data_IF_781432392365
#
_entry.id   IF_781432392365
#
_cell.length_a   1.000
_cell.length_b   1.000
_cell.length_c   1.000
_cell.angle_alpha   90.00
_cell.angle_beta   90.00
_cell.angle_gamma   90.00
#
_symmetry.space_group_name_H-M   'P 1'
#
loop_
_entity.id
_entity.type
_entity.pdbx_description
1 polymer ?
#
# COMPACT_ATOMS: atom_id res chain seq x y z
N UNK A 1 2.73 22.70 -5.33
CA UNK A 1 3.65 22.24 -5.67
C UNK A 1 4.28 21.33 -4.24
N UNK A 2 4.17 20.31 -3.45
CA UNK A 2 4.83 19.20 -2.85
C UNK A 2 6.80 19.38 -2.85
N UNK A 3 7.34 20.12 -1.97
CA UNK A 3 8.28 20.15 -2.15
C UNK A 3 9.00 19.03 -1.55
N UNK A 4 8.99 17.52 -2.41
CA UNK A 4 9.65 16.51 -2.41
C UNK A 4 10.86 16.54 -1.80
N UNK A 5 11.74 17.53 -1.90
CA UNK A 5 13.06 17.48 -1.39
C UNK A 5 13.24 17.89 0.25
N UNK A 6 12.55 19.14 0.48
CA UNK A 6 12.03 19.17 1.92
C UNK A 6 11.38 18.43 2.69
N UNK A 7 10.40 17.30 2.07
CA UNK A 7 10.00 16.15 2.74
C UNK A 7 10.72 15.12 3.00
N UNK A 8 11.79 14.36 1.66
CA UNK A 8 12.74 13.86 2.28
C UNK A 8 13.73 13.84 3.60
N UNK A 9 14.20 15.27 3.40
CA UNK A 9 14.90 15.76 4.64
C UNK A 9 14.41 15.47 6.01
N UNK A 10 12.99 16.05 5.98
CA UNK A 10 12.24 15.77 7.34
C UNK A 10 12.31 14.85 7.77
N UNK A 11 11.77 13.46 6.62
CA UNK A 11 11.97 11.97 6.94
C UNK A 11 13.39 11.22 7.60
N UNK A 12 14.18 11.94 6.63
CA UNK A 12 15.80 11.34 7.20
C UNK A 12 15.98 11.52 8.36
N UNK A 13 15.87 12.64 8.43
CA UNK A 13 16.40 13.57 10.09
C UNK A 13 15.26 12.54 11.04
N UNK A 14 13.81 12.70 10.73
CA UNK A 14 13.23 11.87 11.62
C UNK A 14 13.62 10.04 12.04
N UNK A 15 13.92 9.53 10.68
CA UNK A 15 14.76 8.45 10.82
C UNK A 15 15.46 8.29 11.73
N UNK A 16 16.78 8.84 11.70
CA UNK A 16 17.80 9.32 12.41
C UNK A 16 17.51 9.12 13.65
N UNK A 17 16.47 10.41 14.45
CA UNK A 17 16.34 10.30 15.45
C UNK A 17 14.65 9.76 16.10
N UNK A 18 14.78 8.11 15.41
CA UNK A 18 13.29 7.39 15.41
C UNK A 18 13.06 7.21 16.70
N UNK A 19 14.28 6.85 17.93
CA UNK A 19 13.94 6.81 19.10
C UNK A 19 12.87 7.56 19.62
N UNK A 20 12.92 8.50 19.60
CA UNK A 20 12.42 9.74 20.17
C UNK A 20 10.68 10.12 19.53
N UNK A 21 10.59 9.48 18.57
CA UNK A 21 9.49 9.03 17.43
C UNK A 21 8.63 8.19 18.29
N UNK A 22 7.58 8.93 18.78
CA UNK A 22 6.35 7.84 19.21
C UNK A 22 5.01 8.73 18.81
N UNK A 23 4.43 7.83 19.49
CA UNK A 23 2.53 8.36 19.08
C UNK A 23 2.33 9.58 19.99
N UNK A 24 3.11 10.22 20.86
CA UNK A 24 2.57 11.91 21.04
C UNK A 24 3.57 12.24 20.07
N UNK A 25 4.38 12.23 19.32
CA UNK A 25 5.34 13.01 18.79
C UNK A 25 3.99 13.79 17.83
N UNK A 26 3.84 15.20 17.61
CA UNK A 26 3.50 15.83 17.21
C UNK A 26 4.09 17.24 15.92
N UNK A 27 3.35 17.88 15.32
CA UNK A 27 4.26 18.90 14.41
C UNK A 27 4.51 17.98 13.19
N UNK A 28 6.25 19.00 12.27
CA UNK A 28 6.32 18.73 11.29
C UNK A 28 6.86 17.31 10.73
N UNK A 29 7.23 16.47 11.54
CA UNK A 29 7.64 14.91 11.71
C UNK A 29 5.98 14.57 11.23
N UNK A 30 5.34 14.72 12.11
CA UNK A 30 3.97 14.15 12.15
C UNK A 30 3.07 13.81 10.15
N UNK A 31 3.37 15.36 10.29
CA UNK A 31 2.75 15.94 8.74
C UNK A 31 3.78 15.72 7.94
N UNK A 32 4.84 15.39 7.79
CA UNK A 32 5.82 14.85 6.75
C UNK A 32 5.21 13.52 6.65
N UNK A 33 5.48 12.67 7.92
CA UNK A 33 4.62 11.16 7.65
C UNK A 33 3.49 10.94 7.05
N UNK A 34 2.49 11.87 7.20
CA UNK A 34 1.18 11.70 7.04
C UNK A 34 1.14 12.31 5.09
N UNK A 35 1.51 13.35 4.59
CA UNK A 35 2.21 13.75 4.02
C UNK A 35 2.84 12.67 2.46
N UNK A 36 3.76 11.82 3.19
CA UNK A 36 4.31 10.77 2.53
C UNK A 36 3.65 9.71 2.32
N UNK A 37 2.70 9.41 3.30
CA UNK A 37 1.47 8.41 3.24
C UNK A 37 0.74 8.69 2.48
N UNK A 38 0.41 10.14 2.20
CA UNK A 38 -1.02 10.33 0.94
C UNK A 38 -0.14 10.39 -0.30
N UNK A 39 0.94 10.48 -0.96
CA UNK A 39 1.53 10.73 -1.65
C UNK A 39 1.81 8.98 -2.18
N UNK A 40 2.14 8.41 -1.35
CA UNK A 40 2.07 6.73 -1.55
C UNK A 40 0.61 6.50 -1.81
N UNK A 41 -0.72 6.50 -1.22
CA UNK A 41 -1.71 6.01 -1.35
C UNK A 41 -2.12 6.91 -2.49
N UNK A 42 -2.26 7.82 -3.35
CA UNK A 42 -2.57 8.64 -4.60
C UNK A 42 -1.32 7.88 -5.56
N UNK A 43 -0.70 7.73 -5.19
CA UNK A 43 0.50 6.60 -6.61
C UNK A 43 1.67 8.13 -6.93
N UNK A 44 1.31 9.44 -6.28
CA UNK A 44 2.08 10.19 -6.70
C UNK A 44 3.63 10.31 -6.26
N UNK A 45 3.84 9.27 -5.63
CA UNK A 45 5.07 8.69 -5.30
C UNK A 45 5.05 7.31 -4.76
N UNK A 46 5.95 6.22 -5.29
CA UNK A 46 6.23 4.85 -5.02
C UNK A 46 7.73 4.52 -4.83
N UNK A 47 7.67 3.25 -3.74
CA UNK A 47 8.66 3.44 -2.97
C UNK A 47 9.86 2.57 -3.62
N UNK A 48 9.46 2.13 -5.16
CA UNK A 48 10.35 1.81 -6.30
C UNK A 48 9.96 2.34 -7.48
N UNK A 49 11.01 2.57 -8.51
CA UNK A 49 10.63 3.40 -9.65
C UNK A 49 11.74 2.60 -10.99
N UNK A 50 11.57 2.60 -11.78
CA UNK A 50 12.24 2.21 -12.94
C UNK A 50 12.40 3.24 -13.77
N UNK A 51 14.14 3.64 -13.69
CA UNK A 51 14.45 4.17 -14.80
C UNK A 51 14.44 4.41 -15.93
N UNK A 52 15.02 5.08 -16.66
CA UNK A 52 15.03 5.06 -18.46
C UNK A 52 16.50 3.75 -18.93
N UNK A 53 16.96 4.16 -18.32
CA UNK A 53 18.17 2.94 -17.84
C UNK A 53 17.53 1.26 -18.04
N UNK A 54 16.00 1.38 -17.71
CA UNK A 54 15.55 -0.23 -17.20
C UNK A 54 15.85 -0.65 -15.78
N UNK A 55 16.54 0.40 -14.69
CA UNK A 55 16.98 -0.01 -13.68
C UNK A 55 16.26 0.21 -12.24
N UNK A 56 15.74 -0.69 -11.71
CA UNK A 56 14.72 -0.46 -10.52
C UNK A 56 15.78 0.14 -9.77
N UNK A 57 15.63 1.75 -8.64
CA UNK A 57 15.89 2.45 -7.81
C UNK A 57 14.96 2.24 -6.58
N UNK A 58 15.14 2.14 -5.49
CA UNK A 58 14.65 2.14 -4.26
C UNK A 58 14.41 3.74 -3.55
N UNK A 59 13.49 4.51 -3.01
CA UNK A 59 13.46 5.47 -2.55
C UNK A 59 13.35 5.31 -1.02
N UNK A 60 14.48 5.13 -0.44
CA UNK A 60 14.30 4.58 0.64
C UNK A 60 14.22 5.25 1.83
N UNK A 61 13.74 6.60 1.54
CA UNK A 61 12.93 7.86 2.48
C UNK A 61 11.52 7.50 2.51
N UNK A 62 11.16 6.51 1.81
CA UNK A 62 9.39 6.19 1.32
C UNK A 62 9.34 5.11 2.75
N UNK A 63 9.92 4.32 2.62
CA UNK A 63 10.51 3.26 3.43
C UNK A 63 10.38 3.51 5.06
N UNK A 64 11.07 4.36 4.97
CA UNK A 64 11.56 5.56 6.44
C UNK A 64 9.81 5.61 6.82
N UNK A 65 9.27 6.28 5.98
CA UNK A 65 8.59 7.25 6.34
C UNK A 65 7.37 6.35 6.48
N UNK A 66 7.06 4.71 5.66
CA UNK A 66 6.56 3.84 6.47
C UNK A 66 6.45 3.33 8.02
N UNK A 67 7.95 3.26 8.07
CA UNK A 67 7.97 2.42 9.18
C UNK A 67 7.68 3.59 10.66
N UNK A 68 8.21 5.47 10.27
CA UNK A 68 7.98 5.95 10.98
C UNK A 68 6.75 5.82 11.44
N UNK A 69 5.65 5.44 10.54
CA UNK A 69 4.01 5.55 10.96
C UNK A 69 3.62 4.78 11.62
N UNK A 70 4.62 3.59 12.02
CA UNK A 70 4.18 2.55 12.94
C UNK A 70 4.62 2.85 14.31
N UNK A 71 5.66 3.79 14.77
CA UNK A 71 5.95 4.29 15.37
C UNK A 71 4.84 5.64 16.55
N UNK A 72 4.68 6.29 14.97
CA UNK A 72 3.22 7.58 15.41
C UNK A 72 2.15 7.07 15.82
N UNK A 73 1.52 5.96 15.66
CA UNK A 73 0.28 5.47 15.75
C UNK A 73 0.41 4.18 16.70
N UNK A 74 -0.43 4.40 17.75
CA UNK A 74 -1.11 2.83 18.88
C UNK A 74 -2.09 2.48 18.20
N UNK A 75 -1.82 1.23 18.41
CA UNK A 75 -3.30 0.19 18.20
C UNK A 75 -4.20 0.93 18.56
N UNK A 76 -5.47 0.73 17.41
CA UNK A 76 -6.57 1.10 18.32
C UNK A 76 -7.87 -0.21 18.05
N UNK A 77 -8.92 0.09 18.81
CA UNK A 77 -9.62 -1.11 18.00
C UNK A 77 -10.58 -0.58 16.71
N UNK A 78 -10.60 -1.18 15.81
CA UNK A 78 -11.12 -0.98 14.11
C UNK A 78 -12.20 -1.97 14.41
N UNK A 79 -12.90 -1.79 13.17
CA UNK A 79 -14.43 -2.50 13.02
C UNK A 79 -14.10 -2.36 11.67
N UNK A 80 -14.98 -3.05 10.21
CA UNK A 80 -15.19 -3.22 9.13
C UNK A 80 -16.81 -3.21 9.18
N UNK A 81 -17.20 -1.77 8.55
CA UNK A 81 -18.26 -1.55 8.19
C UNK A 81 -19.03 -0.74 8.95
N UNK A 82 -18.35 -0.45 9.37
CA UNK A 82 -18.68 1.05 10.70
C UNK A 82 -18.61 2.52 9.73
N UNK A 83 -19.25 3.29 9.94
CA UNK A 83 -18.84 4.47 9.14
C UNK A 83 -18.36 5.26 11.02
N UNK A 84 -17.68 5.82 10.78
CA UNK A 84 -17.21 7.06 12.49
C UNK A 84 -18.41 7.67 12.60
N UNK A 85 -19.03 8.74 12.12
CA UNK A 85 -20.74 9.47 12.18
C UNK A 85 -21.93 8.67 12.40
N UNK A 86 -22.12 7.65 12.26
CA UNK A 86 -23.26 6.63 12.15
C UNK A 86 -23.10 5.94 14.04
N UNK A 87 -24.54 6.32 14.34
CA UNK A 87 -24.66 5.93 16.06
C UNK A 87 -24.64 4.80 15.67
N UNK A 88 -24.56 3.42 16.15
CA UNK A 88 -24.65 1.69 16.47
C UNK A 88 -26.44 1.88 16.26
N UNK A 89 -26.98 1.68 15.56
CA UNK A 89 -28.70 1.40 15.26
C UNK A 89 -28.49 -0.08 15.61
N UNK A 90 -29.56 -0.38 16.21
CA UNK A 90 -29.80 -1.93 16.66
C UNK A 90 -30.37 -2.67 15.24
N UNK A 91 -30.61 -1.75 14.05
CA UNK A 91 -31.08 -2.00 12.35
C UNK A 91 -30.05 -2.24 11.81
N UNK A 92 -28.24 -2.11 12.33
CA UNK A 92 -27.18 -2.40 11.39
C UNK A 92 -26.41 -2.92 12.23
N UNK A 93 -26.64 -3.93 12.86
CA UNK A 93 -25.28 -4.27 13.20
C UNK A 93 -24.28 -5.55 12.76
N UNK A 94 -23.88 -5.47 11.86
CA UNK A 94 -23.17 -6.30 10.85
C UNK A 94 -21.62 -5.55 11.16
N UNK A 95 -21.34 -4.98 11.75
CA UNK A 95 -19.51 -4.28 11.54
C UNK A 95 -18.82 -5.95 12.04
N UNK A 96 -17.95 -6.26 11.45
CA UNK A 96 -16.94 -6.97 11.46
C UNK A 96 -16.13 -6.93 12.08
N UNK A 97 -15.62 -7.59 13.28
CA UNK A 97 -14.31 -7.11 14.64
C UNK A 97 -14.95 -7.65 15.82
N UNK A 98 -14.00 -7.32 16.86
CA UNK A 98 -12.99 -6.06 16.21
C UNK A 98 -12.03 -6.59 16.14
N UNK A 99 -11.11 -5.37 15.30
CA UNK A 99 -9.88 -6.08 15.20
C UNK A 99 -8.62 -5.23 16.43
N UNK A 100 -7.68 -5.74 15.69
CA UNK A 100 -6.37 -4.59 16.93
C UNK A 100 -5.36 -4.48 16.22
N UNK A 101 -5.00 -2.97 15.29
CA UNK A 101 -4.30 -2.86 14.46
C UNK A 101 -3.87 -1.01 14.54
N UNK A 102 -2.88 -0.63 14.21
CA UNK A 102 -2.34 0.95 13.73
C UNK A 102 -2.48 1.30 12.68
N UNK A 103 -2.69 0.57 11.79
CA UNK A 103 -2.60 0.82 10.19
C UNK A 103 -3.86 0.88 9.47
N UNK A 104 -4.89 1.82 9.10
CA UNK A 104 -5.65 2.27 8.62
C UNK A 104 -6.29 1.61 7.55
N UNK A 105 -7.28 0.98 7.33
CA UNK A 105 -7.80 0.61 5.99
C UNK A 105 -7.61 1.83 4.59
N UNK A 106 -7.33 1.67 3.36
CA UNK A 106 -7.24 3.11 2.19
C UNK A 106 -8.46 3.06 2.20
N UNK A 107 -9.94 2.32 2.52
CA UNK A 107 -10.88 3.03 2.26
C UNK A 107 -11.74 3.27 3.34
N UNK A 108 -11.40 3.35 4.48
CA UNK A 108 -11.92 3.52 5.76
C UNK A 108 -13.10 4.79 5.90
N UNK A 109 -12.40 6.14 5.13
CA UNK A 109 -13.69 7.15 4.89
C UNK A 109 -13.70 7.74 3.24
N UNK A 110 -13.34 6.47 2.89
CA UNK A 110 -14.18 6.87 1.14
C UNK A 110 -15.97 6.73 0.82
N UNK A 111 -16.26 7.83 0.15
CA UNK A 111 -17.26 7.97 -0.58
C UNK A 111 -17.38 7.47 -2.15
N UNK A 112 -18.84 7.36 -2.56
CA UNK A 112 -19.08 6.91 -3.87
C UNK A 112 -18.20 7.51 -4.68
N UNK A 113 -18.25 9.03 -4.71
CA UNK A 113 -17.62 9.97 -5.39
C UNK A 113 -15.72 9.41 -5.36
N UNK A 114 -15.07 9.08 -4.29
CA UNK A 114 -14.15 8.77 -4.43
C UNK A 114 -13.62 7.62 -5.21
N UNK A 115 -14.74 6.37 -4.86
CA UNK A 115 -14.39 5.21 -5.98
C UNK A 115 -14.53 5.57 -7.55
N UNK A 116 -15.27 5.99 -7.62
CA UNK A 116 -15.77 6.92 -9.32
C UNK A 116 -14.36 7.30 -9.62
N UNK A 117 -13.87 8.11 -8.73
CA UNK A 117 -12.94 9.02 -9.36
C UNK A 117 -11.42 8.08 -9.30
N UNK A 118 -11.42 6.96 -8.83
CA UNK A 118 -10.40 6.24 -8.63
C UNK A 118 -10.52 4.97 -9.44
N UNK A 119 -11.89 4.96 -10.06
CA UNK A 119 -12.00 4.55 -11.23
C UNK A 119 -11.26 2.82 -11.30
N UNK A 120 -11.29 2.04 -10.14
CA UNK A 120 -10.80 0.73 -9.77
C UNK A 120 -11.99 -0.21 -9.41
N UNK A 121 -11.88 -1.49 -9.35
CA UNK A 121 -13.63 -2.48 -8.77
C UNK A 121 -12.53 -3.13 -7.40
N UNK A 122 -13.23 -3.17 -6.12
CA UNK A 122 -13.08 -3.52 -5.05
C UNK A 122 -14.61 -4.20 -4.63
N UNK A 123 -13.96 -5.75 -5.25
CA UNK A 123 -15.01 -6.73 -4.40
C UNK A 123 -15.04 -7.03 -2.79
N UNK A 124 -16.20 -7.08 -2.80
CA UNK A 124 -16.17 -7.44 -0.86
C UNK A 124 -14.96 -8.32 -0.54
N UNK A 125 -14.30 -8.30 0.43
CA UNK A 125 -13.53 -9.11 1.36
C UNK A 125 -11.91 -8.41 0.42
N UNK A 126 -11.88 -7.79 -0.20
CA UNK A 126 -10.77 -6.97 -0.69
C UNK A 126 -10.25 -5.77 0.16
N UNK A 127 -8.99 -6.21 1.34
CA UNK A 127 -8.50 -5.10 1.81
C UNK A 127 -7.42 -4.67 1.49
N UNK A 128 -7.16 -3.47 1.84
CA UNK A 128 -6.21 -2.42 1.31
C UNK A 128 -5.94 -1.69 2.76
N UNK A 129 -4.36 -1.67 2.93
CA UNK A 129 -3.71 -1.03 4.00
C UNK A 129 -3.76 0.76 3.13
N UNK A 130 -4.00 1.43 4.47
CA UNK A 130 -3.85 3.23 3.37
C UNK A 130 -2.52 3.15 3.19
N UNK A 131 -1.70 4.19 2.00
CA UNK A 131 -0.67 4.21 1.88
C UNK A 131 0.12 3.20 0.77
N UNK A 132 -1.13 2.45 0.00
CA UNK A 132 -0.94 1.52 -1.08
C UNK A 132 -1.70 2.28 -1.93
N UNK A 133 -1.59 2.04 -3.59
CA UNK A 133 -1.59 2.96 -4.78
C UNK A 133 -2.47 1.59 -5.51
N UNK A 134 -3.25 1.75 -5.54
CA UNK A 134 -4.61 1.25 -6.67
C UNK A 134 -4.73 2.09 -8.04
N UNK A 135 -4.26 1.63 -9.29
CA UNK A 135 -4.56 2.03 -10.54
C UNK A 135 -5.66 1.85 -11.57
N UNK A 136 -6.14 3.20 -12.16
CA UNK A 136 -7.39 2.84 -12.96
C UNK A 136 -7.95 1.25 -13.15
N UNK A 137 -9.23 0.85 -13.57
CA UNK A 137 -9.13 -0.40 -13.89
C UNK A 137 -8.73 -1.12 -13.14
N UNK A 138 -8.30 -1.61 -12.49
CA UNK A 138 -7.59 -2.65 -11.53
C UNK A 138 -9.16 -3.17 -11.10
N UNK A 139 -9.15 -4.71 -10.46
CA UNK A 139 -9.88 -5.26 -10.22
C UNK A 139 -9.27 -6.01 -9.06
N UNK A 140 -9.85 -5.75 -8.10
CA UNK A 140 -9.19 -5.71 -6.82
C UNK A 140 -10.32 -7.37 -6.11
N UNK A 141 -10.19 -8.67 -6.35
CA UNK A 141 -11.19 -9.37 -5.88
C UNK A 141 -10.54 -9.72 -4.09
N UNK A 142 -11.59 -10.74 -3.46
CA UNK A 142 -11.27 -10.99 -2.05
C UNK A 142 -9.43 -11.12 -1.96
N UNK A 143 -9.05 -10.35 -1.38
CA UNK A 143 -7.68 -10.21 -2.06
C UNK A 143 -6.69 -9.06 -0.50
N UNK A 144 -5.77 -9.26 -0.56
CA UNK A 144 -4.93 -8.34 0.38
C UNK A 144 -4.18 -7.39 -0.17
N UNK A 145 -4.08 -6.14 -0.25
CA UNK A 145 -2.74 -5.27 -0.32
C UNK A 145 -2.37 -4.51 0.40
N UNK A 146 -0.50 -4.56 0.91
CA UNK A 146 -0.39 -4.01 2.05
C UNK A 146 0.24 -2.36 2.12
N UNK A 147 0.38 -1.55 2.78
CA UNK A 147 1.61 -0.38 2.72
C UNK A 147 2.57 -0.65 2.14
N UNK A 148 2.34 0.60 1.16
CA UNK A 148 3.84 1.27 0.11
C UNK A 148 3.71 0.47 -0.96
N UNK A 149 2.61 -0.89 -1.05
CA UNK A 149 2.39 -1.83 -2.47
C UNK A 149 2.01 -0.37 -3.72
N UNK A 150 2.17 -0.81 -4.84
CA UNK A 150 2.16 0.06 -6.23
C UNK A 150 1.17 -0.97 -7.04
N UNK A 151 -0.13 -0.97 -7.29
CA UNK A 151 -0.80 -1.80 -8.26
C UNK A 151 -1.13 -0.80 -9.45
N UNK A 152 -0.71 -0.85 -10.52
CA UNK A 152 -0.27 0.32 -11.74
C UNK A 152 -2.00 -0.39 -12.75
N UNK A 153 -2.03 0.12 -13.84
CA UNK A 153 -3.64 0.29 -14.35
C UNK A 153 -3.72 -0.93 -15.23
N UNK A 154 -4.74 -1.40 -15.03
CA UNK A 154 -5.47 -2.39 -15.64
C UNK A 154 -5.19 -4.20 -15.27
N UNK A 155 -4.70 -4.11 -14.23
CA UNK A 155 -4.39 -4.89 -13.50
C UNK A 155 -5.21 -5.69 -12.85
N UNK A 156 -5.09 -7.34 -12.53
CA UNK A 156 -6.15 -8.33 -12.22
C UNK A 156 -5.39 -8.97 -10.71
N UNK A 157 -6.33 -8.25 -9.49
CA UNK A 157 -5.82 -8.95 -8.38
C UNK A 157 -7.01 -10.20 -8.03
N UNK A 158 -6.33 -11.36 -8.14
CA UNK A 158 -8.07 -12.50 -7.63
C UNK A 158 -7.63 -12.95 -6.61
N UNK A 159 -9.26 -13.39 -6.37
CA UNK A 159 -9.41 -14.48 -5.35
C UNK A 159 -8.07 -15.01 -4.12
N UNK A 160 -7.76 -14.62 -2.64
CA UNK A 160 -6.89 -14.65 -2.31
C UNK A 160 -5.72 -14.70 -2.36
N UNK A 161 -5.06 -13.82 -3.44
CA UNK A 161 -3.97 -13.33 -3.74
C UNK A 161 -3.69 -12.72 -3.02
N UNK A 162 -2.23 -12.17 -2.64
CA UNK A 162 -1.54 -11.31 -2.10
C UNK A 162 -0.52 -10.26 -2.48
N UNK A 163 -0.92 -8.88 -2.67
CA UNK A 163 0.37 -8.30 -2.79
C UNK A 163 1.19 -7.48 -1.56
N UNK A 164 1.86 -7.93 -1.33
CA UNK A 164 3.44 -7.39 -0.31
C UNK A 164 3.54 -5.74 -0.02
N UNK A 165 4.07 -5.89 1.12
CA UNK A 165 4.05 -4.06 1.39
C UNK A 165 5.68 -3.84 0.08
N UNK A 166 5.51 -2.58 -0.06
CA UNK A 166 6.46 -2.32 -1.51
C UNK A 166 6.37 -2.57 -2.74
N UNK A 167 5.21 -3.74 -2.62
CA UNK A 167 5.66 -4.89 -3.84
C UNK A 167 5.47 -3.73 -4.92
N UNK A 168 6.06 -3.93 -6.27
CA UNK A 168 5.16 -2.95 -7.43
C UNK A 168 5.28 -3.55 -9.04
N UNK A 169 3.59 -3.76 -8.47
CA UNK A 169 2.92 -4.46 -9.88
C UNK A 169 2.42 -3.41 -10.75
N UNK A 170 3.05 -3.96 -11.92
CA UNK A 170 2.96 -2.96 -13.29
C UNK A 170 1.56 -2.82 -13.80
N UNK A 171 1.29 -2.53 -15.31
CA UNK A 171 0.23 -2.51 -15.84
C UNK A 171 -0.28 -4.03 -16.33
N UNK A 172 -1.74 -4.05 -16.67
CA UNK A 172 -2.05 -5.14 -16.81
C UNK A 172 -1.91 -6.51 -16.54
N UNK A 173 -1.43 -6.36 -15.17
CA UNK A 173 -0.87 -8.05 -14.50
C UNK A 173 -1.75 -8.72 -14.06
N UNK A 174 -1.93 -10.00 -14.50
CA UNK A 174 -2.47 -11.28 -13.73
C UNK A 174 -2.35 -11.66 -12.90
N UNK A 175 -2.15 -11.60 -11.60
CA UNK A 175 -1.98 -12.57 -10.48
C UNK A 175 -3.58 -12.77 -10.06
N UNK A 176 -3.09 -14.04 -10.85
CA UNK A 176 -4.00 -15.54 -9.69
C UNK A 176 -4.45 -15.89 -8.73
N UNK A 177 -5.49 -16.58 -8.48
CA UNK A 177 -5.87 -17.15 -7.27
C UNK A 177 -5.33 -17.81 -6.20
N UNK A 178 -4.89 -17.02 -5.60
CA UNK A 178 -3.46 -17.42 -4.50
C UNK A 178 -2.43 -17.13 -4.46
N UNK A 179 -2.24 -16.56 -5.51
CA UNK A 179 -0.55 -15.71 -6.08
C UNK A 179 -0.16 -14.92 -4.59
N UNK A 180 0.76 -15.49 -4.71
CA UNK A 180 1.57 -14.29 -3.18
C UNK A 180 2.57 -13.64 -3.60
N UNK A 181 2.70 -12.42 -3.69
CA UNK A 181 4.01 -11.43 -4.24
C UNK A 181 4.31 -10.74 -2.78
N UNK A 182 5.71 -11.08 -2.27
CA UNK A 182 6.45 -10.85 -1.25
C UNK A 182 6.79 -9.49 -1.29
N UNK A 183 6.48 -8.70 0.56
CA UNK A 183 6.83 -7.78 0.53
C UNK A 183 8.06 -7.51 1.21
N UNK A 184 8.58 -6.53 0.98
CA UNK A 184 9.86 -5.93 1.33
C UNK A 184 10.19 -4.38 2.04
N UNK A 185 9.52 -4.21 3.67
CA UNK A 185 9.39 -3.21 3.84
C UNK A 185 11.23 -2.90 4.44
N UNK A 186 11.73 -4.20 5.02
CA UNK A 186 13.21 -4.08 5.74
C UNK A 186 14.28 -5.18 4.70
N UNK A 187 15.45 -5.25 4.06
CA UNK A 187 16.29 -3.89 4.47
C UNK A 187 16.05 -2.99 3.51
N UNK A 188 16.09 -1.34 4.84
CA UNK A 188 15.85 -0.35 3.14
C UNK A 188 16.06 -0.19 2.09
N UNK A 189 17.81 -0.87 2.13
CA UNK A 189 18.32 -1.05 0.61
C UNK A 189 17.76 -1.70 -0.40
N UNK A 190 17.27 -3.13 0.07
CA UNK A 190 16.95 -3.58 -0.65
C UNK A 190 15.77 -3.60 -1.81
N UNK A 191 15.48 -4.11 -2.99
CA UNK A 191 14.58 -3.84 -3.95
C UNK A 191 13.06 -4.35 -3.48
N UNK A 192 11.66 -3.88 -3.38
CA UNK A 192 10.80 -5.07 -3.53
C UNK A 192 10.50 -5.50 -4.02
N UNK A 193 9.67 -6.93 -4.25
CA UNK A 193 9.42 -7.25 -4.94
C UNK A 193 8.74 -7.04 -6.38
N UNK A 194 9.29 -7.00 -7.44
CA UNK A 194 8.62 -6.08 -8.88
C UNK A 194 8.02 -7.51 -9.63
N UNK A 195 6.56 -7.07 -10.09
CA UNK A 195 6.42 -7.78 -11.07
C UNK A 195 5.86 -6.61 -12.38
N UNK A 196 6.61 -6.64 -13.36
CA UNK A 196 6.81 -5.66 -14.52
C UNK A 196 5.85 -5.88 -15.57
N UNK A 197 5.15 -4.95 -16.14
CA UNK A 197 3.92 -4.79 -17.35
C UNK A 197 3.56 -6.13 -17.87
N UNK A 198 2.33 -6.66 -18.37
CA UNK A 198 1.74 -7.74 -19.14
C UNK A 198 2.19 -9.09 -18.27
N UNK A 199 2.98 -9.11 -17.55
CA UNK A 199 3.02 -10.83 -16.64
C UNK A 199 1.80 -11.08 -16.10
N UNK A 200 1.68 -12.60 -16.20
CA UNK A 200 0.86 -13.39 -15.45
C UNK A 200 1.77 -14.52 -14.72
N UNK A 201 1.07 -14.28 -13.71
CA UNK A 201 1.27 -14.79 -12.10
C UNK A 201 0.26 -16.10 -12.39
N UNK A 202 0.38 -17.56 -12.34
CA UNK A 202 -0.29 -18.67 -11.75
C UNK A 202 -0.76 -18.88 -10.37
N UNK A 203 -1.67 -19.44 -10.45
CA UNK A 203 -2.63 -19.69 -9.40
C UNK A 203 -1.49 -20.53 -8.33
N UNK A 204 -1.51 -19.87 -7.12
CA UNK A 204 -0.38 -20.69 -5.83
C UNK A 204 0.63 -20.19 -6.13
N UNK A 205 1.14 -19.60 -7.14
CA UNK A 205 2.84 -18.98 -7.31
C UNK A 205 2.52 -17.97 -6.47
N UNK A 206 4.33 -18.12 -5.83
CA UNK A 206 4.78 -17.27 -4.56
C UNK A 206 6.49 -16.40 -5.30
N UNK A 207 6.18 -14.97 -5.37
CA UNK A 207 7.71 -14.16 -5.84
C UNK A 207 7.67 -13.24 -4.69
N UNK A 208 9.20 -13.44 -4.33
CA UNK A 208 8.80 -12.80 -2.48
C UNK A 208 10.66 -12.03 -2.99
N UNK A 209 11.23 -11.69 -1.18
CA UNK A 209 12.37 -11.02 -1.26
C UNK A 209 13.01 -10.63 -2.28
N UNK A 210 12.40 -9.63 -2.95
CA UNK A 210 12.90 -8.60 -3.71
C UNK A 210 12.84 -8.67 -5.37
N UNK A 211 12.67 -10.10 -5.80
CA UNK A 211 12.88 -10.89 -6.71
C UNK A 211 12.05 -9.85 -7.76
N UNK A 212 11.84 -9.84 -9.10
CA UNK A 212 12.04 -8.92 -10.24
C UNK A 212 11.37 -10.29 -11.49
N UNK A 213 9.82 -10.11 -11.49
CA UNK A 213 9.35 -10.69 -12.58
C UNK A 213 9.32 -9.69 -13.73
N UNK A 214 10.38 -10.23 -15.13
CA UNK A 214 10.26 -9.06 -16.38
C UNK A 214 9.21 -9.00 -17.11
N UNK A 215 8.89 -8.17 -17.59
CA UNK A 215 7.76 -7.43 -18.56
C UNK A 215 7.35 -8.85 -19.43
N UNK A 216 6.22 -9.00 -19.36
CA UNK A 216 5.68 -10.16 -20.75
C UNK A 216 5.72 -11.51 -19.65
N UNK A 217 6.75 -11.93 -18.78
CA UNK A 217 6.45 -13.38 -18.34
C UNK A 217 5.64 -13.75 -17.87
N UNK A 218 5.35 -15.30 -18.11
CA UNK A 218 4.47 -15.98 -17.10
C UNK A 218 4.88 -17.50 -16.95
N UNK A 219 4.45 -16.97 -15.19
CA UNK A 219 5.14 -17.92 -14.36
C UNK A 219 3.43 -18.96 -14.02
N UNK A 220 3.86 -20.22 -14.04
CA UNK A 220 2.47 -20.93 -14.73
C UNK A 220 2.28 -21.73 -12.88
#
# INVERSE_FOLDING_TARGET
MTDLTHLESVIEAAWEDRAEVSSATRGEVRDAVETALALLDSGQARVASRGEDGVWTTHQWLKKAVLLSFRLNDNVIMRAGHAPTLPLSADHPVAVGPFWDKVPNKFGDWSAADYQAAGFRSVPGAVVRRGAYVGKNVVLMPSFVNIGAYVDEGSMVDAWATVGSCAQIGKNVHLSGGAGIGGVLEPLQANPTIIEDGCFIGARAEVAEGVIVREGAVLA
#
